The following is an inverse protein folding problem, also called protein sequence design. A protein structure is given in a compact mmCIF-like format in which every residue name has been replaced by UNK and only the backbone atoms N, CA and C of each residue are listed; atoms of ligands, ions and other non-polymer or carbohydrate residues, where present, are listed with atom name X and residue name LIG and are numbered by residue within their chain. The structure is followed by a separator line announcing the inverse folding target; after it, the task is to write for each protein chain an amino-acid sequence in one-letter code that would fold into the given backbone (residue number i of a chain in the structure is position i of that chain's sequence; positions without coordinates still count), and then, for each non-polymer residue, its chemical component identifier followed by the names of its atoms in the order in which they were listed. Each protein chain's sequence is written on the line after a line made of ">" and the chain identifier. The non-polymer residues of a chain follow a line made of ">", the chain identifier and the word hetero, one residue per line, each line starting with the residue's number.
data_IF_835476097295
#
_entry.id   IF_835476097295
#
_cell.length_a   1.000
_cell.length_b   1.000
_cell.length_c   1.000
_cell.angle_alpha   90.00
_cell.angle_beta   90.00
_cell.angle_gamma   90.00
#
_symmetry.space_group_name_H-M   'P 1'
#
loop_
_entity.id
_entity.type
_entity.pdbx_description
1 polymer ?
#
# COMPACT_ATOMS: atom_id res chain seq x y z
N UNK A 1 1.88 -1.26 14.58
CA UNK A 1 3.31 -2.09 13.83
C UNK A 1 2.38 -3.06 12.77
N UNK A 2 2.43 -2.55 11.40
CA UNK A 2 2.08 -3.96 10.61
C UNK A 2 3.15 -4.42 10.30
N UNK A 3 2.86 -6.09 10.38
CA UNK A 3 3.69 -7.09 9.46
C UNK A 3 4.39 -6.77 8.40
N UNK A 4 5.34 -7.52 7.49
CA UNK A 4 5.36 -7.54 6.31
C UNK A 4 6.45 -8.61 6.30
N UNK A 5 6.64 -9.02 4.46
CA UNK A 5 7.53 -10.23 4.45
C UNK A 5 9.07 -9.46 4.61
N UNK A 6 10.08 -10.30 4.95
CA UNK A 6 11.17 -10.11 5.85
C UNK A 6 10.98 -8.97 6.40
N UNK A 7 9.99 -8.19 6.89
CA UNK A 7 10.22 -6.79 7.34
C UNK A 7 10.84 -5.79 6.54
N UNK A 8 10.37 -5.74 5.22
CA UNK A 8 11.08 -4.71 4.62
C UNK A 8 9.74 -3.92 4.18
N UNK A 9 8.99 -3.57 4.92
CA UNK A 9 7.92 -2.38 4.70
C UNK A 9 8.05 -1.42 3.49
N UNK A 10 7.85 -2.24 2.51
CA UNK A 10 7.71 -1.65 0.62
C UNK A 10 6.72 -0.95 0.62
N UNK A 11 6.17 -0.21 1.89
CA UNK A 11 5.39 0.67 1.30
C UNK A 11 5.53 2.24 1.71
N UNK A 12 4.12 3.15 1.27
CA UNK A 12 4.00 4.70 2.16
C UNK A 12 2.70 4.67 2.21
N UNK A 13 2.02 5.66 2.50
CA UNK A 13 0.41 5.94 3.02
C UNK A 13 1.09 7.47 2.94
N UNK A 14 -0.07 7.58 2.04
CA UNK A 14 -0.68 9.18 1.32
C UNK A 14 -2.02 9.46 2.29
N UNK A 15 -2.32 10.21 3.05
CA UNK A 15 -3.43 10.20 3.94
C UNK A 15 -4.09 11.96 3.04
N UNK A 16 -5.04 11.19 2.59
CA UNK A 16 -5.46 12.85 1.56
C UNK A 16 -6.70 13.37 2.72
N UNK A 17 -6.31 15.02 2.80
CA UNK A 17 -7.16 15.80 3.16
C UNK A 17 -7.15 17.01 2.23
N UNK A 18 -6.88 16.93 1.44
CA UNK A 18 -7.48 18.22 0.44
C UNK A 18 -8.24 17.88 0.06
N UNK A 19 -9.34 18.48 0.15
CA UNK A 19 -10.83 18.63 -1.27
C UNK A 19 -11.06 18.45 -1.98
N UNK A 20 -9.72 19.46 -3.09
CA UNK A 20 -9.55 19.65 -4.36
C UNK A 20 -9.69 18.45 -5.17
N UNK A 21 -8.48 17.78 -4.49
CA UNK A 21 -7.58 16.67 -4.62
C UNK A 21 -8.83 15.29 -4.85
N UNK A 22 -9.59 15.65 -3.63
CA UNK A 22 -10.62 14.19 -3.49
C UNK A 22 -11.82 14.65 -4.63
N UNK A 23 -12.09 15.46 -4.74
CA UNK A 23 -13.06 16.02 -6.33
C UNK A 23 -12.42 15.66 -7.32
N UNK A 24 -11.57 15.64 -7.17
CA UNK A 24 -10.66 15.53 -8.62
C UNK A 24 -10.52 13.66 -9.32
N UNK A 25 -9.84 13.16 -7.97
CA UNK A 25 -9.92 11.90 -8.00
C UNK A 25 -11.29 10.77 -8.36
N UNK A 26 -12.74 11.57 -8.06
CA UNK A 26 -13.90 11.19 -8.15
C UNK A 26 -13.69 10.51 -9.86
N UNK A 27 -13.24 11.37 -10.91
CA UNK A 27 -13.40 10.97 -12.14
C UNK A 27 -12.41 9.73 -13.00
N UNK A 28 -11.50 9.06 -11.95
CA UNK A 28 -10.78 8.22 -11.95
C UNK A 28 -10.53 7.25 -10.79
N UNK A 29 -11.30 7.57 -10.01
CA UNK A 29 -11.46 6.31 -8.59
C UNK A 29 -13.13 6.01 -8.74
N UNK A 30 -14.30 4.99 -9.33
CA UNK A 30 -14.94 5.13 -9.59
C UNK A 30 -15.16 4.14 -8.36
N UNK A 31 -14.70 3.48 -7.77
CA UNK A 31 -14.92 2.81 -6.73
C UNK A 31 -15.14 3.82 -5.23
N UNK A 32 -14.68 5.22 -5.44
CA UNK A 32 -14.42 5.52 -4.31
C UNK A 32 -15.68 6.73 -4.33
N UNK A 33 -15.96 7.22 -5.29
CA UNK A 33 -16.97 8.42 -5.27
C UNK A 33 -17.28 8.99 -4.54
N UNK A 34 -18.46 8.13 -3.25
CA UNK A 34 -19.16 8.15 -2.16
C UNK A 34 -18.18 8.72 -0.72
N UNK A 35 -17.29 7.95 -1.19
CA UNK A 35 -16.51 7.54 0.12
C UNK A 35 -15.30 8.66 0.06
N UNK A 36 -15.01 9.36 -1.09
CA UNK A 36 -14.38 11.30 -1.22
C UNK A 36 -14.57 12.04 -0.77
N UNK A 37 -16.59 11.69 -0.71
CA UNK A 37 -17.05 13.09 0.13
C UNK A 37 -17.22 13.15 1.50
N UNK A 38 -17.80 11.93 1.99
CA UNK A 38 -18.28 11.23 3.12
C UNK A 38 -17.26 10.97 4.85
N UNK A 39 -16.35 10.22 4.04
CA UNK A 39 -15.05 9.99 4.57
C UNK A 39 -14.12 10.82 5.52
N UNK A 40 -14.23 10.77 6.76
CA UNK A 40 -13.08 11.06 7.51
C UNK A 40 -11.82 11.16 7.15
N UNK A 41 -11.33 10.06 7.21
CA UNK A 41 -9.83 9.95 6.20
C UNK A 41 -10.35 9.21 5.15
N UNK A 42 -9.11 10.06 4.16
CA UNK A 42 -8.69 8.97 3.21
C UNK A 42 -7.52 8.33 3.02
N UNK A 43 -7.14 7.11 2.84
CA UNK A 43 -5.80 6.63 2.27
C UNK A 43 -5.76 6.08 0.99
N UNK A 44 -4.05 6.91 0.32
CA UNK A 44 -3.62 5.54 -0.86
C UNK A 44 -3.03 5.42 -0.07
N UNK A 45 -2.66 3.66 -0.26
CA UNK A 45 -1.49 3.03 0.06
C UNK A 45 -0.46 2.94 -1.46
N UNK A 46 0.95 2.98 -1.09
CA UNK A 46 2.00 3.18 -2.16
C UNK A 46 2.22 1.90 -2.01
N UNK A 47 2.92 0.89 -3.35
CA UNK A 47 3.65 0.14 -2.90
C UNK A 47 5.50 0.39 -3.56
N UNK A 48 6.03 0.21 -3.16
CA UNK A 48 7.38 0.63 -3.51
C UNK A 48 7.94 -0.40 -4.96
N UNK A 49 8.57 0.27 -5.82
CA UNK A 49 8.77 -0.62 -7.13
C UNK A 49 9.53 -0.80 -6.49
N UNK A 50 10.46 -2.28 -7.63
CA UNK A 50 11.97 -2.63 -7.58
C UNK A 50 12.63 -3.15 -6.47
N UNK A 51 11.93 -3.48 -5.54
CA UNK A 51 12.35 -4.00 -4.20
C UNK A 51 12.96 -5.37 -4.19
N UNK A 52 14.40 -5.60 -4.35
CA UNK A 52 15.11 -6.51 -4.40
C UNK A 52 16.28 -6.53 -3.70
N UNK A 53 17.27 -7.72 -3.23
CA UNK A 53 17.81 -7.74 -2.52
C UNK A 53 19.43 -6.73 -2.62
N UNK A 54 19.56 -5.91 -4.04
CA UNK A 54 20.55 -5.20 -4.60
C UNK A 54 20.03 -3.47 -4.22
N UNK A 55 18.78 -3.32 -4.23
CA UNK A 55 18.07 -1.82 -4.16
C UNK A 55 18.80 -1.25 -2.71
N UNK A 56 19.21 0.33 -2.77
CA UNK A 56 19.76 1.20 -1.87
C UNK A 56 18.41 1.13 -0.88
N UNK A 57 17.48 1.09 -1.42
CA UNK A 57 16.24 1.03 -0.05
C UNK A 57 16.51 -0.46 0.83
N UNK A 58 16.86 -1.07 1.06
CA UNK A 58 17.60 -2.31 1.52
C UNK A 58 18.85 -2.46 2.73
N UNK A 59 19.57 -1.36 1.63
CA UNK A 59 20.95 -0.70 2.58
C UNK A 59 20.49 -0.19 3.51
N UNK A 60 19.19 0.84 2.94
CA UNK A 60 19.09 1.93 3.96
C UNK A 60 17.68 1.79 4.99
N UNK A 61 17.22 0.74 4.57
CA UNK A 61 16.35 -0.10 5.96
C UNK A 61 17.30 -0.88 6.79
N UNK A 62 18.27 -1.76 6.53
CA UNK A 62 19.41 -2.27 7.34
C UNK A 62 20.20 -1.24 8.00
N UNK A 63 20.56 -0.62 7.75
CA UNK A 63 21.31 0.57 8.40
C UNK A 63 20.56 1.75 9.24
N UNK A 64 19.57 2.63 8.65
CA UNK A 64 18.60 3.53 9.80
C UNK A 64 17.85 2.74 10.68
N UNK A 65 16.91 1.68 10.25
CA UNK A 65 16.29 1.24 10.99
C UNK A 65 16.38 -0.32 11.94
N UNK A 66 17.25 -0.96 11.29
CA UNK A 66 18.03 -2.29 12.24
C UNK A 66 19.29 -2.34 12.67
N UNK A 67 19.51 -0.92 12.54
CA UNK A 67 21.13 -0.75 12.89
C UNK A 67 22.26 -1.32 12.82
N UNK A 68 22.71 -2.28 11.62
CA UNK A 68 22.94 -3.24 11.02
C UNK A 68 23.90 -3.22 9.18
N UNK A 69 24.78 -3.03 9.79
CA UNK A 69 25.55 -2.70 8.17
C UNK A 69 25.02 -3.81 7.18
N UNK A 70 24.47 -3.62 5.50
CA UNK A 70 24.24 -4.82 5.00
C UNK A 70 25.11 -4.73 3.39
N UNK A 71 25.24 -6.00 3.06
CA UNK A 71 26.26 -6.23 1.71
C UNK A 71 25.60 -7.21 1.07
N UNK A 72 25.08 -6.80 -0.28
CA UNK A 72 24.79 -7.52 -0.95
C UNK A 72 25.49 -8.77 -1.46
N UNK A 73 26.70 -9.26 -0.89
CA UNK A 73 27.76 -10.05 -1.33
C UNK A 73 27.51 -11.50 -0.30
N UNK A 74 26.64 -10.87 0.83
CA UNK A 74 26.62 -11.46 2.27
C UNK A 74 25.46 -12.89 2.30
N UNK A 75 26.00 -13.81 3.09
CA UNK A 75 25.32 -15.02 3.13
C UNK A 75 23.92 -14.27 3.32
N UNK A 76 23.17 -13.55 4.02
CA UNK A 76 21.80 -12.63 4.09
C UNK A 76 21.24 -12.52 2.57
N UNK A 77 21.83 -11.76 1.94
CA UNK A 77 21.18 -11.12 0.82
C UNK A 77 21.30 -12.13 -0.31
N UNK A 78 22.42 -13.09 -0.28
CA UNK A 78 22.22 -14.36 -1.06
C UNK A 78 20.81 -15.38 -0.82
N UNK A 79 20.28 -15.00 0.91
CA UNK A 79 19.28 -16.02 1.07
C UNK A 79 18.17 -14.99 0.33
N UNK A 80 17.96 -13.83 0.98
CA UNK A 80 17.35 -13.21 0.12
C UNK A 80 17.10 -12.78 -1.40
N UNK A 81 17.93 -12.99 -2.29
CA UNK A 81 18.30 -13.53 -3.42
C UNK A 81 17.30 -14.73 -4.12
N UNK A 82 17.48 -15.86 -3.13
CA UNK A 82 17.17 -17.03 -3.49
C UNK A 82 15.75 -17.51 -2.80
N UNK A 83 15.28 -16.36 -1.63
CA UNK A 83 13.65 -16.40 -1.92
C UNK A 83 12.95 -15.85 -3.00
N UNK A 84 13.52 -14.54 -3.12
CA UNK A 84 13.22 -13.68 -4.26
C UNK A 84 13.11 -14.55 -5.95
N UNK A 85 13.90 -14.87 -6.27
CA UNK A 85 14.27 -15.35 -7.54
C UNK A 85 13.87 -16.76 -7.38
N UNK A 86 14.08 -17.80 -6.73
CA UNK A 86 13.73 -19.18 -6.62
C UNK A 86 12.67 -19.79 -5.74
N UNK A 87 12.41 -19.43 -4.86
CA UNK A 87 11.15 -19.56 -4.14
C UNK A 87 9.72 -18.97 -4.77
N UNK A 88 9.68 -17.26 -4.59
CA UNK A 88 8.96 -16.50 -4.75
C UNK A 88 8.83 -15.92 -6.14
N UNK A 89 9.63 -16.56 -6.98
CA UNK A 89 9.69 -15.84 -8.45
C UNK A 89 9.42 -14.75 -8.97
N UNK A 90 10.07 -13.63 -8.18
CA UNK A 90 9.86 -12.45 -8.49
C UNK A 90 11.66 -11.95 -9.23
N UNK A 91 11.13 -12.67 -10.38
CA UNK A 91 12.38 -12.43 -11.74
C UNK A 91 11.70 -11.03 -12.58
N UNK A 92 10.90 -10.05 -12.03
CA UNK A 92 10.77 -8.99 -12.98
C UNK A 92 9.98 -7.71 -12.37
N UNK A 93 9.95 -6.53 -13.24
CA UNK A 93 8.89 -5.51 -12.06
C UNK A 93 7.71 -5.43 -11.40
N UNK A 94 6.96 -6.67 -12.34
CA UNK A 94 5.55 -6.56 -12.58
C UNK A 94 5.56 -7.32 -11.06
N UNK A 95 6.44 -8.32 -10.79
CA UNK A 95 6.05 -9.49 -9.86
C UNK A 95 6.49 -8.96 -8.92
N UNK A 96 7.60 -8.16 -8.58
CA UNK A 96 8.59 -7.22 -7.43
C UNK A 96 7.29 -6.36 -6.93
N UNK A 97 6.57 -5.70 -7.80
CA UNK A 97 5.78 -5.11 -7.44
C UNK A 97 4.17 -5.50 -7.21
N UNK A 98 3.89 -6.43 -7.63
CA UNK A 98 2.80 -7.12 -6.89
C UNK A 98 3.24 -7.70 -5.75
N UNK A 99 4.59 -8.37 -5.36
CA UNK A 99 4.83 -8.66 -4.19
C UNK A 99 4.92 -7.72 -2.91
N UNK A 100 5.27 -6.46 -3.66
CA UNK A 100 5.06 -5.16 -2.52
C UNK A 100 3.90 -4.82 -2.05
N UNK A 101 2.86 -5.36 -3.24
CA UNK A 101 1.81 -4.50 -2.88
C UNK A 101 0.86 -5.29 -2.41
N UNK A 102 1.03 -6.66 -1.55
CA UNK A 102 0.63 -7.77 -0.98
C UNK A 102 1.06 -7.26 0.31
N UNK A 103 1.73 -6.65 0.64
CA UNK A 103 2.66 -6.59 1.69
C UNK A 103 1.93 -4.92 2.51
N UNK A 104 0.81 -3.91 1.45
CA UNK A 104 0.18 -2.94 1.66
C UNK A 104 -1.15 -3.48 2.37
N UNK A 105 -1.50 -4.59 1.84
CA UNK A 105 -2.98 -5.43 2.31
C UNK A 105 -2.94 -5.90 3.21
N UNK A 106 -1.50 -6.01 3.48
CA UNK A 106 -1.45 -6.67 5.08
C UNK A 106 -2.09 -5.16 6.13
N UNK A 107 -0.60 -4.05 6.01
CA UNK A 107 -0.89 -2.88 6.56
C UNK A 107 -2.56 -2.48 6.40
N UNK A 108 -3.14 -2.09 5.53
CA UNK A 108 -4.49 -1.64 5.23
C UNK A 108 -5.54 -2.23 6.61
N UNK A 109 -5.32 -4.43 6.25
CA UNK A 109 -5.95 -4.91 7.17
C UNK A 109 -5.82 -4.46 8.37
N UNK A 110 -4.58 -4.32 9.10
CA UNK A 110 -3.97 -4.03 10.16
C UNK A 110 -4.87 -2.84 10.62
N UNK A 111 -4.68 -1.58 9.84
CA UNK A 111 -5.59 -0.30 10.00
C UNK A 111 -7.39 -0.53 10.10
N UNK A 112 -7.35 -1.21 9.82
CA UNK A 112 -9.14 -1.75 8.96
C UNK A 112 -9.08 -2.29 10.87
N UNK A 113 -8.82 -3.53 11.27
CA UNK A 113 -8.91 -4.11 12.27
C UNK A 113 -8.69 -2.99 13.31
N UNK A 114 -7.52 -2.19 13.77
CA UNK A 114 -7.17 -1.01 14.62
C UNK A 114 -8.97 -0.09 14.56
N UNK A 115 -9.26 0.55 13.53
CA UNK A 115 -10.40 0.93 13.25
C UNK A 115 -11.68 0.58 13.91
N UNK A 116 -12.14 -0.47 14.16
CA UNK A 116 -13.22 -1.53 14.31
C UNK A 116 -13.22 -1.05 15.85
N UNK A 117 -11.34 -1.31 16.35
CA UNK A 117 -12.02 -1.39 17.39
C UNK A 117 -11.80 -0.02 18.66
N UNK A 118 -11.79 0.95 17.47
CA UNK A 118 -11.68 2.60 17.56
C UNK A 118 -13.55 2.91 17.51
N UNK A 119 -14.56 1.71 16.98
CA UNK A 119 -15.21 2.18 16.27
C UNK A 119 -15.75 2.83 15.52
N UNK A 120 -14.70 2.54 14.61
CA UNK A 120 -14.92 3.42 13.19
C UNK A 120 -15.08 2.50 12.04
N UNK A 121 -15.68 2.72 11.15
CA UNK A 121 -16.21 1.85 9.65
C UNK A 121 -14.80 2.29 9.04
N UNK A 122 -14.34 0.78 7.92
CA UNK A 122 -13.81 1.03 6.49
C UNK A 122 -14.11 0.53 5.38
N UNK A 123 -13.73 0.79 4.30
CA UNK A 123 -13.88 0.23 3.28
C UNK A 123 -12.65 0.27 2.41
N UNK A 124 -12.29 -0.72 2.32
CA UNK A 124 -11.07 -1.23 0.53
C UNK A 124 -11.76 -0.57 -0.18
N UNK A 125 -10.91 0.26 -1.45
CA UNK A 125 -11.34 -0.47 -2.55
C UNK A 125 -10.58 0.05 -3.71
N UNK A 126 -10.38 -0.83 -4.55
CA UNK A 126 -9.89 -1.41 -5.79
C UNK A 126 -10.17 -0.44 -7.04
N UNK A 127 -11.40 0.07 -6.76
CA UNK A 127 -12.03 0.09 -7.90
C UNK A 127 -11.62 1.70 -8.67
N UNK A 128 -10.26 1.80 -9.21
CA UNK A 128 -9.72 3.01 -9.90
C UNK A 128 -9.01 2.86 -11.15
N UNK A 129 -9.14 3.78 -11.94
CA UNK A 129 -8.07 3.69 -12.68
C UNK A 129 -6.59 3.91 -12.57
N UNK A 130 -6.02 2.81 -12.32
CA UNK A 130 -4.30 3.31 -11.38
C UNK A 130 -3.47 4.07 -12.24
N UNK A 131 -3.71 4.24 -14.04
CA UNK A 131 -2.52 5.10 -14.58
C UNK A 131 -3.14 6.76 -14.51
N UNK A 132 -4.34 6.35 -14.51
CA UNK A 132 -4.62 8.46 -14.30
C UNK A 132 -4.40 8.49 -13.24
N UNK A 133 -4.99 8.20 -11.96
CA UNK A 133 -4.48 8.19 -10.70
C UNK A 133 -2.71 8.40 -10.33
N UNK A 134 -1.68 7.31 -10.70
CA UNK A 134 -0.58 7.79 -10.40
C UNK A 134 0.16 9.24 -11.24
N UNK A 135 -0.74 9.26 -12.38
CA UNK A 135 -0.33 10.56 -13.30
C UNK A 135 -1.10 11.66 -12.46
N UNK A 136 -2.07 11.46 -12.20
CA UNK A 136 -2.59 13.13 -11.23
C UNK A 136 -1.51 13.00 -10.21
N UNK A 137 -1.49 12.00 -9.23
CA UNK A 137 -0.66 12.56 -8.22
C UNK A 137 0.74 12.89 -8.20
N UNK A 138 1.79 12.59 -9.33
CA UNK A 138 2.39 12.91 -9.86
C UNK A 138 2.42 14.03 -9.91
N UNK A 139 1.67 14.75 -11.28
CA UNK A 139 1.52 16.03 -11.46
C UNK A 139 0.99 17.16 -10.06
N UNK A 140 0.34 16.58 -9.33
CA UNK A 140 0.46 17.43 -7.51
C UNK A 140 1.54 17.50 -7.18
N UNK A 141 2.63 16.37 -7.39
CA UNK A 141 3.76 16.63 -6.29
C UNK A 141 3.64 15.62 -4.67
N UNK A 142 2.75 14.85 -5.34
CA UNK A 142 2.49 13.81 -4.11
C UNK A 142 3.21 12.72 -4.19
N UNK A 143 3.31 11.80 -5.46
CA UNK A 143 3.61 11.03 -5.51
C UNK A 143 4.93 10.67 -6.70
N UNK A 144 6.01 10.00 -6.11
CA UNK A 144 7.40 9.49 -7.41
C UNK A 144 6.91 8.05 -7.73
N UNK A 145 6.52 8.70 -9.38
CA UNK A 145 5.99 7.16 -9.89
C UNK A 145 7.73 6.41 -9.96
N UNK A 146 8.34 7.11 -9.81
CA UNK A 146 9.77 6.04 -10.66
C UNK A 146 10.03 5.25 -8.96
N UNK A 147 9.54 5.62 -7.41
CA UNK A 147 9.71 4.90 -6.54
C UNK A 147 8.92 4.07 -5.88
N UNK A 148 7.53 4.87 -6.21
CA UNK A 148 6.12 4.20 -6.00
C UNK A 148 5.08 3.46 -6.89
N UNK A 149 4.04 3.06 -6.66
CA UNK A 149 3.25 3.04 -7.44
C UNK A 149 1.89 3.08 -6.20
N UNK A 150 0.82 3.12 -6.88
CA UNK A 150 -0.72 3.08 -6.17
C UNK A 150 -1.35 1.46 -6.30
N UNK A 151 -1.57 1.16 -4.99
CA UNK A 151 -1.55 -0.33 -4.93
C UNK A 151 -2.86 -0.34 -4.53
N UNK A 152 -3.54 0.18 -3.20
CA UNK A 152 -5.18 0.30 -2.77
C UNK A 152 -5.77 1.21 -2.28
N UNK A 153 -6.33 1.75 -2.02
CA UNK A 153 -7.43 2.66 -1.53
C UNK A 153 -8.08 2.36 -0.15
N UNK A 154 -8.27 2.80 1.06
CA UNK A 154 -9.16 2.95 2.01
C UNK A 154 -9.77 4.08 2.52
N UNK A 155 -11.40 3.97 2.54
CA UNK A 155 -11.54 4.83 3.48
C UNK A 155 -12.17 4.61 4.66
N UNK A 156 -11.94 5.09 5.85
CA UNK A 156 -12.15 5.29 7.06
C UNK A 156 -12.83 6.97 7.65
N UNK A 157 -14.10 5.81 8.77
CA UNK A 157 -15.06 6.90 9.17
C UNK A 157 -16.40 6.64 9.97
N UNK A 158 -17.47 7.39 10.09
CA UNK A 158 -18.33 6.66 10.82
C UNK A 158 -19.55 6.76 10.08
N UNK A 159 -20.24 5.31 10.06
CA UNK A 159 -21.58 5.42 8.88
C UNK A 159 -22.88 6.36 9.62
N UNK A 160 -23.54 6.70 7.91
CA UNK A 160 -24.41 7.29 8.16
C UNK A 160 -25.96 6.45 7.73
N UNK A 161 -25.71 5.02 8.24
CA UNK A 161 -27.08 3.83 7.63
C UNK A 161 -26.69 2.74 8.52
N UNK A 162 -27.83 2.31 8.89
CA UNK A 162 -28.00 1.10 9.34
C UNK A 162 -27.46 -0.02 8.65
N UNK A 163 -26.65 -1.03 10.09
CA UNK A 163 -25.70 -2.12 9.17
C UNK A 163 -26.54 -3.17 8.62
N UNK A 164 -26.37 -3.54 7.26
CA UNK A 164 -27.10 -4.54 7.08
C UNK A 164 -25.80 -5.76 6.96
N UNK A 165 -26.42 -7.17 7.26
CA UNK A 165 -25.51 -8.22 7.59
C UNK A 165 -24.61 -8.65 6.42
N UNK A 166 -23.59 -8.98 6.93
CA UNK A 166 -22.48 -9.42 5.54
C UNK A 166 -23.06 -10.40 5.20
N UNK A 167 -23.09 -10.82 3.85
CA UNK A 167 -22.99 -12.00 3.26
C UNK A 167 -21.27 -13.19 2.86
N UNK A 168 -21.27 -13.93 3.83
CA UNK A 168 -20.23 -14.61 2.91
C UNK A 168 -20.42 -16.40 2.91
N UNK A 169 -19.42 -16.77 2.06
CA UNK A 169 -19.61 -18.23 2.64
C UNK A 169 -19.12 -19.03 3.80
N UNK A 170 -20.25 -19.96 4.06
CA UNK A 170 -19.62 -20.76 5.32
C UNK A 170 -18.66 -21.47 4.99
N UNK A 171 -17.83 -21.13 5.87
CA UNK A 171 -16.22 -21.83 6.01
C UNK A 171 -16.47 -22.88 6.80
#
# INVERSE_FOLDING_TARGET
>A
LAPSSLGFEPWKMLLLNNKEMKQDLKSMAWGAVSMLDGASHFVIYLARKGVNYETPYIEKLMQEVRHRSYDPDSAYAHRIKSFQESDAKLNDERSLFDWASKQTYIQMTNMMNAAVLMGMDSCPIEGFDKDKVEAYLEEKGVLDTSEFGVSVMCAFGYRDEEIKPKVRWNT
#
